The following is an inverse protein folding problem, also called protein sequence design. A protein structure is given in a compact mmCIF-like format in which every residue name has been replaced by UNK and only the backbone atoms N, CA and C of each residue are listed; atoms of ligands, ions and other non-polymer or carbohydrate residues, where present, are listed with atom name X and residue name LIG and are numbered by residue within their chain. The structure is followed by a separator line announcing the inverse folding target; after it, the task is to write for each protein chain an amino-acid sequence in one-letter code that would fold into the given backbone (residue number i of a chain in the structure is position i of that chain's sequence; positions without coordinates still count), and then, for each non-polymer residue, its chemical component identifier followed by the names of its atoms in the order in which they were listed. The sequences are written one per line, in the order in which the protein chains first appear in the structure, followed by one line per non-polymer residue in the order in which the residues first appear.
data_IF_452511182504
#
_entry.id   IF_452511182504
#
_cell.length_a   1.000
_cell.length_b   1.000
_cell.length_c   1.000
_cell.angle_alpha   90.00
_cell.angle_beta   90.00
_cell.angle_gamma   90.00
#
_symmetry.space_group_name_H-M   'P 1'
#
loop_
_entity.id
_entity.type
_entity.pdbx_description
1 polymer ?
#
# COMPACT_ATOMS: atom_id res chain seq x y z
N UNK A 1 -12.28 2.42 -4.01
CA UNK A 1 -11.48 2.08 -4.45
C UNK A 1 -11.30 2.71 -5.99
N UNK A 2 -12.14 2.46 -6.86
CA UNK A 2 -12.88 2.98 -8.33
C UNK A 2 -12.07 4.53 -8.30
N UNK A 3 -12.81 5.34 -7.28
CA UNK A 3 -12.81 6.47 -7.55
C UNK A 3 -11.21 7.16 -6.68
N UNK A 4 -10.49 6.43 -6.00
CA UNK A 4 -9.04 6.84 -6.22
C UNK A 4 -7.86 6.31 -7.45
N UNK A 5 -8.62 5.26 -7.96
CA UNK A 5 -7.36 5.44 -8.88
C UNK A 5 -7.77 6.63 -10.00
N UNK A 6 -8.94 6.43 -10.09
CA UNK A 6 -9.56 7.90 -11.48
C UNK A 6 -8.72 8.99 -10.66
N UNK A 7 -8.51 9.47 -9.80
CA UNK A 7 -7.99 10.48 -9.14
C UNK A 7 -6.40 10.48 -9.10
N UNK A 8 -5.69 9.61 -8.77
CA UNK A 8 -3.76 9.22 -9.40
C UNK A 8 -3.77 9.55 -11.02
N UNK A 9 -4.63 9.02 -11.66
CA UNK A 9 -4.71 8.93 -13.07
C UNK A 9 -4.67 10.37 -13.36
N UNK A 10 -5.44 11.21 -13.41
CA UNK A 10 -5.75 12.26 -13.68
C UNK A 10 -4.51 13.39 -13.05
N UNK A 11 -4.01 13.02 -11.87
CA UNK A 11 -2.77 13.63 -11.10
C UNK A 11 -1.40 13.13 -12.15
N UNK A 12 -1.65 11.90 -12.72
CA UNK A 12 -0.58 11.73 -13.49
C UNK A 12 -0.72 11.88 -14.74
N UNK A 13 -2.15 12.42 -15.75
CA UNK A 13 -2.41 12.41 -16.59
C UNK A 13 -1.67 14.29 -17.10
N UNK A 14 -1.88 14.73 -15.71
CA UNK A 14 -1.60 16.73 -15.58
C UNK A 14 -0.08 16.96 -16.24
N UNK A 15 1.10 15.96 -15.29
CA UNK A 15 2.28 15.97 -15.45
C UNK A 15 2.90 15.73 -16.71
N UNK A 16 2.55 14.73 -17.42
CA UNK A 16 3.25 14.41 -18.91
C UNK A 16 3.02 15.53 -19.89
N UNK A 17 1.70 16.28 -19.89
CA UNK A 17 1.64 17.66 -20.78
C UNK A 17 2.58 18.44 -21.10
N UNK A 18 3.41 18.57 -20.09
CA UNK A 18 4.82 19.73 -20.27
C UNK A 18 5.92 18.84 -20.67
N UNK A 19 6.50 17.81 -20.86
CA UNK A 19 7.43 17.33 -21.55
C UNK A 19 7.92 17.86 -23.04
N UNK A 20 8.75 18.86 -22.94
CA UNK A 20 9.41 19.02 -23.87
C UNK A 20 10.16 17.65 -24.82
N UNK A 21 10.45 17.75 -25.75
CA UNK A 21 10.60 16.55 -26.35
C UNK A 21 12.91 16.54 -26.07
N UNK A 22 12.59 15.46 -24.82
CA UNK A 22 13.88 15.35 -24.46
C UNK A 22 14.68 14.24 -25.85
N UNK A 23 15.82 15.07 -26.40
CA UNK A 23 16.50 13.91 -27.26
C UNK A 23 17.21 12.97 -26.84
N UNK A 24 16.88 11.41 -27.17
CA UNK A 24 17.22 10.56 -26.43
C UNK A 24 18.49 10.13 -26.47
N UNK A 25 19.69 10.80 -25.58
CA UNK A 25 20.86 10.57 -25.50
C UNK A 25 20.98 8.94 -24.11
N UNK A 26 21.86 8.36 -24.69
CA UNK A 26 22.13 6.96 -23.65
C UNK A 26 22.11 7.42 -22.61
N UNK A 27 21.52 7.34 -21.62
CA UNK A 27 21.50 8.24 -20.53
C UNK A 27 22.73 7.00 -19.23
N UNK A 28 23.75 7.91 -19.45
CA UNK A 28 24.72 7.51 -18.16
C UNK A 28 23.45 7.33 -16.59
N UNK A 29 23.81 6.88 -15.93
CA UNK A 29 22.58 7.04 -14.70
C UNK A 29 23.22 8.16 -13.56
N UNK A 30 24.26 8.79 -13.97
CA UNK A 30 24.59 9.81 -13.32
C UNK A 30 25.07 11.28 -14.38
N UNK A 31 24.82 11.87 -14.23
CA UNK A 31 25.75 13.08 -15.05
C UNK A 31 25.11 14.24 -15.11
N UNK A 32 25.57 15.46 -16.50
CA UNK A 32 25.40 16.96 -16.10
C UNK A 32 25.03 16.88 -17.65
N UNK A 33 23.40 17.49 -17.63
CA UNK A 33 22.38 18.43 -19.03
C UNK A 33 23.15 19.81 -19.12
N UNK A 34 23.48 19.76 -20.37
CA UNK A 34 23.79 21.09 -20.62
C UNK A 34 22.66 21.59 -21.62
N UNK A 35 21.98 22.93 -20.70
CA UNK A 35 20.90 23.52 -22.03
C UNK A 35 21.92 24.94 -21.51
N UNK A 36 20.97 25.64 -22.87
CA UNK A 36 20.83 27.10 -23.51
C UNK A 36 19.29 27.11 -23.45
N UNK A 37 19.01 28.44 -22.97
CA UNK A 37 17.68 29.02 -23.05
C UNK A 37 18.07 30.18 -23.01
N UNK A 38 17.02 30.62 -24.39
CA UNK A 38 17.09 32.06 -25.66
C UNK A 38 16.92 32.72 -24.89
N UNK A 39 17.33 34.69 -25.00
CA UNK A 39 17.32 35.22 -24.53
C UNK A 39 16.96 36.29 -25.56
N UNK A 40 18.37 36.32 -26.20
CA UNK A 40 17.81 37.37 -27.13
C UNK A 40 18.65 37.74 -28.59
N UNK A 41 18.06 37.80 -29.41
CA UNK A 41 18.79 37.43 -31.08
C UNK A 41 19.98 38.97 -30.79
N UNK A 42 21.03 38.43 -31.60
CA UNK A 42 22.28 39.79 -31.50
C UNK A 42 22.65 39.60 -32.92
N UNK A 43 22.24 41.12 -33.95
CA UNK A 43 22.52 41.02 -35.30
C UNK A 43 24.03 41.28 -35.50
N UNK A 44 24.53 40.83 -36.60
CA UNK A 44 26.11 40.99 -36.49
C UNK A 44 27.04 40.65 -35.75
N UNK A 45 26.65 40.19 -34.26
CA UNK A 45 27.72 40.02 -33.27
C UNK A 45 28.34 39.15 -32.96
N UNK A 46 28.28 37.91 -33.77
CA UNK A 46 29.16 37.02 -33.67
C UNK A 46 29.95 36.91 -34.27
N UNK A 47 31.11 35.69 -34.80
CA UNK A 47 32.38 35.57 -35.28
C UNK A 47 32.29 36.20 -36.98
N UNK A 48 32.65 36.29 -37.38
CA UNK A 48 33.15 37.23 -38.87
C UNK A 48 31.93 38.37 -38.92
N UNK A 49 31.10 38.66 -38.17
CA UNK A 49 29.96 39.54 -38.21
C UNK A 49 28.62 38.33 -38.85
N UNK A 50 28.41 37.62 -38.14
CA UNK A 50 27.18 36.57 -38.57
C UNK A 50 26.09 37.30 -37.31
N UNK A 51 24.86 36.75 -36.98
CA UNK A 51 23.66 36.80 -36.58
C UNK A 51 24.30 35.43 -35.11
N UNK A 52 23.90 35.99 -34.20
CA UNK A 52 24.22 35.07 -32.68
C UNK A 52 23.19 35.65 -31.85
N UNK A 53 22.99 34.39 -31.48
CA UNK A 53 21.58 34.33 -30.41
C UNK A 53 22.55 34.43 -28.25
N UNK A 54 22.26 35.34 -28.19
CA UNK A 54 22.35 35.08 -26.46
C UNK A 54 21.74 34.45 -25.82
N UNK A 55 22.41 33.32 -25.14
CA UNK A 55 21.74 32.12 -24.25
C UNK A 55 21.83 32.32 -22.91
N UNK A 56 21.23 31.63 -22.05
CA UNK A 56 21.52 31.46 -20.92
C UNK A 56 22.08 30.07 -20.71
N UNK A 57 23.04 29.88 -20.55
CA UNK A 57 23.71 28.67 -20.07
C UNK A 57 23.41 28.08 -18.60
N UNK A 58 22.63 26.68 -18.76
CA UNK A 58 22.52 26.05 -17.32
C UNK A 58 23.09 24.76 -17.70
N UNK A 59 23.78 24.57 -16.20
CA UNK A 59 24.19 22.71 -16.10
C UNK A 59 22.95 22.52 -14.92
N UNK A 60 22.62 21.33 -15.15
CA UNK A 60 21.57 20.27 -14.71
C UNK A 60 22.25 18.91 -14.71
N UNK A 61 22.40 18.65 -12.61
CA UNK A 61 22.57 17.70 -12.23
C UNK A 61 21.86 16.56 -12.56
N UNK A 62 21.72 15.11 -12.91
CA UNK A 62 20.75 14.27 -12.66
C UNK A 62 21.19 13.35 -12.46
N UNK A 63 20.22 11.98 -11.82
CA UNK A 63 20.47 11.02 -11.80
C UNK A 63 19.63 10.09 -12.54
N UNK A 64 19.59 9.49 -13.43
CA UNK A 64 18.56 8.86 -14.89
C UNK A 64 17.88 9.72 -15.12
N UNK A 65 16.12 9.82 -15.12
CA UNK A 65 15.85 11.09 -15.79
C UNK A 65 15.41 12.02 -14.52
N UNK A 66 15.87 12.18 -13.36
CA UNK A 66 15.44 12.85 -12.32
C UNK A 66 16.58 13.79 -12.17
N UNK A 67 16.15 15.26 -12.18
CA UNK A 67 17.54 16.52 -11.79
C UNK A 67 17.26 16.42 -10.21
N UNK A 68 18.48 16.98 -9.83
CA UNK A 68 18.35 17.21 -8.02
C UNK A 68 18.95 18.15 -8.21
N UNK A 69 19.58 18.92 -8.85
CA UNK A 69 20.26 20.36 -8.85
C UNK A 69 20.61 21.21 -10.43
N UNK A 70 20.13 22.41 -9.87
CA UNK A 70 20.75 22.83 -11.30
C UNK A 70 21.29 24.29 -10.99
N UNK A 71 22.55 24.68 -11.73
CA UNK A 71 23.20 25.82 -11.70
C UNK A 71 23.10 26.72 -12.75
N UNK A 72 23.39 28.49 -12.78
CA UNK A 72 23.47 29.00 -13.81
C UNK A 72 24.68 29.09 -14.03
N UNK A 73 25.02 29.02 -15.43
CA UNK A 73 26.77 29.51 -15.28
C UNK A 73 27.28 30.73 -16.34
N UNK A 74 25.78 31.71 -16.62
CA UNK A 74 25.89 32.76 -16.94
C UNK A 74 25.40 32.74 -18.92
N UNK A 75 25.57 33.93 -19.34
CA UNK A 75 25.46 34.35 -20.69
C UNK A 75 26.41 33.43 -21.51
N UNK A 76 25.85 33.29 -22.75
CA UNK A 76 27.12 32.48 -24.01
C UNK A 76 26.08 33.04 -24.99
N UNK A 77 27.18 33.27 -26.07
CA UNK A 77 26.73 33.19 -27.62
C UNK A 77 26.66 32.19 -28.11
N UNK A 78 25.61 31.99 -29.03
CA UNK A 78 25.15 30.45 -29.81
C UNK A 78 24.92 31.13 -31.12
N UNK A 79 25.75 30.82 -32.47
CA UNK A 79 25.32 30.84 -33.71
C UNK A 79 24.87 30.06 -34.39
N UNK A 80 23.78 29.19 -33.36
CA UNK A 80 23.30 28.24 -33.83
C UNK A 80 21.55 28.09 -32.83
N UNK A 81 21.37 29.74 -32.45
CA UNK A 81 19.91 30.66 -32.18
C UNK A 81 20.27 29.17 -30.96
N UNK A 82 21.07 28.80 -29.88
CA UNK A 82 20.81 28.30 -28.38
C UNK A 82 20.77 26.73 -28.83
N UNK A 83 20.78 26.52 -30.13
CA UNK A 83 20.65 24.61 -30.18
C UNK A 83 21.90 23.86 -30.33
N UNK A 84 22.53 23.13 -29.61
CA UNK A 84 23.76 22.24 -29.80
C UNK A 84 24.76 22.24 -28.22
N UNK A 85 25.53 21.95 -28.74
CA UNK A 85 26.99 22.36 -27.62
C UNK A 85 28.03 23.38 -27.93
N UNK A 86 28.00 24.15 -29.11
CA UNK A 86 28.77 25.06 -29.13
C UNK A 86 28.55 26.54 -29.38
N UNK A 87 29.55 27.32 -28.03
CA UNK A 87 28.90 28.49 -27.44
C UNK A 87 30.09 29.19 -27.10
N UNK A 88 30.53 30.30 -27.18
CA UNK A 88 31.05 31.46 -26.98
C UNK A 88 30.86 32.15 -25.36
N UNK A 89 31.55 31.88 -24.25
CA UNK A 89 31.11 32.64 -23.18
C UNK A 89 31.64 33.64 -23.40
N UNK A 90 31.01 34.90 -22.77
CA UNK A 90 30.91 36.10 -22.51
C UNK A 90 31.05 36.42 -20.92
N UNK A 91 32.52 36.63 -20.76
CA UNK A 91 32.92 37.66 -19.56
C UNK A 91 32.09 38.84 -19.02
N UNK A 92 32.09 39.03 -18.10
CA UNK A 92 31.21 40.39 -17.39
C UNK A 92 31.73 41.46 -18.56
N UNK A 93 32.93 41.75 -18.61
CA UNK A 93 33.51 42.99 -19.29
C UNK A 93 33.18 43.29 -20.55
N UNK A 94 33.25 42.07 -21.09
CA UNK A 94 32.40 41.90 -22.56
C UNK A 94 30.68 41.87 -22.52
N UNK A 95 30.31 41.78 -21.84
CA UNK A 95 28.76 42.48 -21.42
C UNK A 95 28.74 43.25 -21.10
N UNK A 96 29.12 44.22 -20.35
CA UNK A 96 29.35 45.37 -19.76
C UNK A 96 29.39 46.20 -20.80
N UNK A 97 30.62 45.70 -21.51
CA UNK A 97 30.67 46.53 -23.23
C UNK A 97 29.59 46.49 -24.11
N UNK A 98 29.04 45.43 -24.68
CA UNK A 98 28.08 45.34 -25.14
C UNK A 98 26.64 46.22 -25.15
N UNK A 99 26.43 45.56 -23.68
CA UNK A 99 25.53 46.88 -23.06
C UNK A 99 26.02 48.70 -23.43
N UNK A 100 26.91 48.73 -22.59
CA UNK A 100 27.69 50.16 -23.34
C UNK A 100 27.44 50.76 -25.09
N UNK A 101 27.40 49.76 -25.55
CA UNK A 101 27.74 49.64 -27.33
C UNK A 101 25.41 49.55 -27.88
N UNK A 102 24.79 49.72 -26.88
CA UNK A 102 23.58 48.97 -27.31
C UNK A 102 23.19 47.78 -28.07
N UNK A 103 24.23 46.83 -28.31
CA UNK A 103 24.44 45.37 -28.90
C UNK A 103 23.33 44.65 -27.94
N UNK A 104 23.65 44.44 -26.31
CA UNK A 104 22.31 44.01 -25.69
C UNK A 104 21.41 44.98 -25.05
N UNK A 105 20.36 44.61 -24.73
CA UNK A 105 19.51 45.27 -23.36
C UNK A 105 20.06 45.71 -22.25
N UNK A 106 19.82 47.00 -21.98
CA UNK A 106 20.14 47.36 -20.86
C UNK A 106 19.83 47.22 -19.96
N UNK A 107 18.53 46.43 -20.04
CA UNK A 107 17.54 45.48 -18.14
C UNK A 107 18.20 44.81 -18.36
N UNK A 108 18.92 43.85 -19.01
CA UNK A 108 19.72 42.54 -18.82
C UNK A 108 20.36 42.57 -17.58
N UNK A 109 20.33 41.76 -16.25
CA UNK A 109 21.14 41.64 -15.10
C UNK A 109 22.43 40.79 -15.39
N UNK A 110 23.53 41.79 -15.51
CA UNK A 110 24.72 40.75 -15.22
C UNK A 110 25.06 39.43 -15.17
N UNK A 111 24.40 39.21 -13.83
CA UNK A 111 24.33 37.87 -13.65
C UNK A 111 22.58 37.24 -13.84
N UNK A 112 22.63 36.16 -14.96
CA UNK A 112 21.23 35.05 -15.37
C UNK A 112 20.40 34.92 -14.10
N UNK A 113 19.50 35.13 -13.51
CA UNK A 113 18.81 34.50 -12.31
C UNK A 113 17.72 32.81 -12.88
N UNK A 114 18.10 32.23 -12.57
CA UNK A 114 17.02 30.74 -12.88
C UNK A 114 15.83 31.12 -12.59
N UNK A 115 14.68 30.87 -13.66
CA UNK A 115 13.60 31.12 -13.63
C UNK A 115 13.25 30.05 -12.47
N UNK A 116 11.79 30.55 -11.91
CA UNK A 116 11.16 29.49 -10.79
C UNK A 116 11.07 28.24 -11.33
N UNK A 117 10.42 28.25 -12.99
CA UNK A 117 10.14 26.89 -13.56
C UNK A 117 11.95 26.10 -13.48
N UNK A 118 12.78 26.81 -13.93
CA UNK A 118 14.16 26.19 -14.14
C UNK A 118 14.54 25.88 -13.12
N UNK A 119 14.23 26.13 -12.09
CA UNK A 119 14.42 25.77 -10.53
C UNK A 119 13.89 24.71 -9.97
N UNK A 120 12.25 24.56 -9.89
CA UNK A 120 11.36 23.77 -9.77
C UNK A 120 12.17 22.11 -10.47
N UNK A 121 12.10 21.92 -11.90
CA UNK A 121 12.71 21.31 -12.56
C UNK A 121 13.93 20.85 -12.14
N UNK A 122 14.47 20.96 -11.30
CA UNK A 122 15.83 20.37 -10.97
C UNK A 122 15.40 19.70 -9.76
N UNK A 123 14.21 19.86 -9.08
CA UNK A 123 13.71 19.13 -7.58
C UNK A 123 13.03 18.01 -7.89
N UNK A 124 13.26 17.11 -8.85
CA UNK A 124 12.33 16.31 -9.35
C UNK A 124 12.16 15.07 -8.48
N UNK A 125 12.94 15.23 -7.41
CA UNK A 125 13.23 14.23 -6.14
C UNK A 125 12.09 14.74 -4.80
N UNK A 126 12.08 16.10 -5.12
CA UNK A 126 10.46 16.11 -3.84
C UNK A 126 8.77 15.62 -4.84
N UNK A 127 8.95 15.74 -5.80
CA UNK A 127 7.42 14.48 -6.19
C UNK A 127 7.51 13.48 -6.05
N UNK A 128 8.73 12.39 -5.67
CA UNK A 128 9.00 11.27 -5.17
C UNK A 128 8.41 11.47 -3.69
N UNK A 129 9.12 12.33 -3.10
CA UNK A 129 8.80 12.45 -1.59
C UNK A 129 7.54 12.40 -1.31
N UNK A 130 7.24 14.14 -2.35
CA UNK A 130 5.35 13.80 -1.94
C UNK A 130 4.66 12.45 -2.38
N UNK A 131 5.01 11.76 -3.12
CA UNK A 131 4.62 10.56 -3.64
C UNK A 131 4.19 9.58 -2.15
N UNK A 132 5.34 9.63 -1.96
CA UNK A 132 5.82 8.72 -0.14
C UNK A 132 4.78 9.15 0.53
N UNK A 133 4.88 10.03 0.87
CA UNK A 133 4.12 10.26 1.75
C UNK A 133 3.19 10.75 1.99
N UNK A 134 2.03 10.76 0.33
CA UNK A 134 0.68 10.24 0.37
C UNK A 134 0.75 9.19 0.46
N UNK A 135 1.42 7.85 -0.10
CA UNK A 135 0.96 6.38 0.53
C UNK A 135 1.30 5.85 1.60
N UNK A 136 2.18 6.84 2.60
CA UNK A 136 1.88 6.39 3.67
C UNK A 136 1.18 6.79 4.49
N UNK A 137 0.60 7.87 4.05
CA UNK A 137 -0.71 9.10 5.08
C UNK A 137 -1.98 7.50 4.35
N UNK A 138 -2.20 7.27 2.87
CA UNK A 138 -2.99 5.87 2.96
C UNK A 138 -2.64 5.12 3.80
N UNK A 139 -1.65 4.40 3.85
CA UNK A 139 -1.53 3.06 4.59
C UNK A 139 -2.19 3.36 5.82
N UNK A 140 -1.78 4.27 6.87
CA UNK A 140 -2.10 4.81 7.86
C UNK A 140 -3.64 4.65 8.33
N UNK A 141 -4.35 5.55 7.08
CA UNK A 141 -5.80 5.96 6.74
C UNK A 141 -6.63 4.21 6.81
N UNK A 142 -6.39 3.55 5.70
CA UNK A 142 -6.39 1.87 6.19
C UNK A 142 -5.97 1.33 7.33
N UNK A 143 -5.55 1.20 7.72
CA UNK A 143 -4.78 0.62 8.92
C UNK A 143 -6.02 1.14 10.18
N UNK A 144 -6.74 1.89 10.19
CA UNK A 144 -7.98 2.38 10.91
C UNK A 144 -8.84 1.82 10.94
N UNK A 145 -9.22 0.84 10.08
CA UNK A 145 -10.84 0.60 9.43
C UNK A 145 -10.85 -1.47 10.28
N UNK A 146 -10.25 -1.45 10.99
CA UNK A 146 -10.66 -2.45 11.46
C UNK A 146 -11.09 -2.68 12.70
N UNK A 147 -12.08 -2.24 12.63
CA UNK A 147 -13.18 -2.06 13.81
C UNK A 147 -13.54 -3.35 14.42
N UNK A 148 -13.15 -3.53 15.44
CA UNK A 148 -13.52 -4.55 16.65
C UNK A 148 -14.78 -5.05 16.00
N UNK A 149 -14.94 -6.49 15.98
CA UNK A 149 -16.22 -7.38 15.79
C UNK A 149 -16.71 -6.98 17.57
N UNK A 150 -17.77 -6.61 17.21
CA UNK A 150 -18.68 -6.51 18.52
C UNK A 150 -18.65 -8.10 19.30
N UNK A 151 -18.41 -8.17 20.66
CA UNK A 151 -18.40 -9.31 21.48
C UNK A 151 -19.49 -10.35 21.25
N UNK A 152 -21.05 -9.65 21.29
CA UNK A 152 -21.57 -10.75 20.49
C UNK A 152 -21.66 -10.90 19.01
N UNK A 153 -21.15 -10.57 18.20
CA UNK A 153 -20.85 -10.82 16.83
C UNK A 153 -19.94 -11.70 16.81
N UNK A 154 -19.05 -11.96 17.24
CA UNK A 154 -17.69 -12.85 17.79
C UNK A 154 -18.85 -14.37 18.31
N UNK A 155 -19.73 -14.15 19.25
CA UNK A 155 -20.24 -14.92 19.95
C UNK A 155 -20.82 -15.97 19.03
N UNK A 156 -22.00 -15.11 18.41
CA UNK A 156 -22.72 -15.34 16.82
C UNK A 156 -22.35 -16.48 16.39
N UNK A 157 -20.80 -15.91 15.59
CA UNK A 157 -19.91 -17.05 14.86
C UNK A 157 -19.85 -17.88 15.49
N UNK A 158 -19.28 -17.87 16.29
CA UNK A 158 -18.39 -19.31 17.24
C UNK A 158 -19.36 -19.90 17.50
N UNK A 159 -20.92 -19.85 17.97
CA UNK A 159 -21.85 -20.74 18.17
C UNK A 159 -21.71 -21.08 16.84
N UNK A 160 -22.13 -20.45 15.40
CA UNK A 160 -22.09 -21.19 14.17
C UNK A 160 -21.17 -22.15 14.06
N UNK A 161 -20.18 -21.67 14.47
CA UNK A 161 -19.40 -22.87 13.76
C UNK A 161 -19.66 -24.02 14.83
N UNK A 162 -19.35 -24.30 15.99
CA UNK A 162 -19.73 -25.27 16.97
C UNK A 162 -21.13 -25.56 16.46
N UNK A 163 -22.10 -25.39 15.67
CA UNK A 163 -23.15 -26.08 14.99
C UNK A 163 -23.06 -26.39 13.87
N UNK A 164 -22.43 -26.57 13.37
CA UNK A 164 -22.61 -26.29 11.81
C UNK A 164 -21.01 -28.05 12.07
N UNK A 165 -20.05 -28.26 12.77
CA UNK A 165 -19.13 -29.40 13.32
C UNK A 165 -20.11 -29.94 13.80
N UNK A 166 -20.94 -30.22 15.07
CA UNK A 166 -22.04 -31.24 15.82
C UNK A 166 -22.91 -31.28 14.20
N UNK A 167 -23.66 -30.58 13.62
CA UNK A 167 -24.32 -31.47 12.64
C UNK A 167 -23.57 -32.34 11.57
N UNK A 168 -22.17 -32.30 11.34
CA UNK A 168 -21.69 -32.68 10.39
C UNK A 168 -21.64 -34.34 10.06
N UNK A 169 -22.25 -34.88 10.81
CA UNK A 169 -22.51 -36.59 10.83
C UNK A 169 -24.10 -36.81 10.22
N UNK A 170 -24.76 -35.62 10.41
CA UNK A 170 -26.49 -35.57 10.13
C UNK A 170 -27.19 -36.13 11.90
N UNK A 171 -26.82 -36.33 12.58
CA UNK A 171 -27.49 -36.12 13.60
C UNK A 171 -27.37 -35.08 14.61
N UNK A 172 -28.49 -35.39 15.00
CA UNK A 172 -27.97 -34.38 16.56
C UNK A 172 -28.88 -34.93 17.70
N UNK A 173 -28.21 -35.18 18.75
CA UNK A 173 -28.40 -35.56 19.58
C UNK A 173 -28.28 -35.05 20.78
N UNK A 174 -29.16 -35.09 21.97
CA UNK A 174 -28.51 -34.32 23.87
C UNK A 174 -27.03 -34.38 23.84
N UNK A 175 -25.96 -35.28 23.18
CA UNK A 175 -24.83 -35.05 24.24
C UNK A 175 -24.27 -34.05 22.76
N UNK A 176 -24.78 -33.23 22.12
CA UNK A 176 -23.65 -32.34 20.72
C UNK A 176 -24.82 -31.23 21.62
N UNK A 177 -26.00 -30.71 21.97
CA UNK A 177 -26.28 -29.99 23.00
C UNK A 177 -25.54 -29.45 24.20
N UNK A 178 -25.14 -30.49 24.81
CA UNK A 178 -24.68 -30.25 26.23
C UNK A 178 -22.80 -30.15 25.81
N UNK A 179 -21.94 -30.41 24.48
CA UNK A 179 -21.26 -30.11 24.26
C UNK A 179 -21.24 -29.09 23.90
N UNK A 180 -21.94 -28.37 22.75
CA UNK A 180 -22.36 -27.02 22.44
C UNK A 180 -22.16 -25.84 24.02
N UNK A 181 -23.05 -26.19 24.78
CA UNK A 181 -23.49 -25.66 25.66
C UNK A 181 -21.73 -25.18 26.80
N UNK A 182 -21.17 -26.47 26.87
CA UNK A 182 -20.20 -26.62 27.62
C UNK A 182 -18.78 -25.78 27.08
N UNK A 183 -18.94 -25.95 25.60
CA UNK A 183 -17.82 -25.31 24.73
C UNK A 183 -17.99 -24.08 25.15
N UNK A 184 -19.38 -23.67 24.71
CA UNK A 184 -19.72 -22.05 25.19
C UNK A 184 -19.62 -21.00 25.91
N UNK A 185 -20.16 -22.03 27.34
CA UNK A 185 -19.72 -21.50 28.40
C UNK A 185 -18.52 -21.25 28.79
N UNK A 186 -17.54 -22.52 28.53
CA UNK A 186 -15.91 -22.12 28.70
C UNK A 186 -15.37 -20.99 28.07
N UNK A 187 -15.38 -20.76 27.02
CA UNK A 187 -15.08 -19.68 26.39
C UNK A 187 -15.68 -18.34 26.27
N UNK A 188 -17.21 -18.30 26.47
CA UNK A 188 -17.76 -17.01 27.08
C UNK A 188 -18.20 -16.39 28.11
N UNK A 189 -18.43 -17.44 29.17
CA UNK A 189 -18.91 -17.38 30.65
C UNK A 189 -19.76 -17.46 30.58
N UNK A 190 -20.69 -17.29 29.65
CA UNK A 190 -22.51 -17.50 29.79
C UNK A 190 -22.93 -19.16 29.13
N UNK A 191 -24.15 -19.63 30.00
CA UNK A 191 -24.77 -20.58 29.38
C UNK A 191 -25.48 -20.92 28.50
N UNK A 192 -25.79 -21.37 27.26
CA UNK A 192 -26.86 -21.03 26.54
C UNK A 192 -28.33 -21.94 27.07
N UNK A 193 -29.55 -21.57 26.47
CA UNK A 193 -30.73 -22.50 26.58
C UNK A 193 -30.80 -23.68 25.54
N UNK A 194 -31.48 -24.63 25.76
CA UNK A 194 -31.56 -26.02 24.95
C UNK A 194 -31.97 -24.96 23.88
N UNK A 195 -32.69 -24.47 23.86
CA UNK A 195 -33.90 -23.82 23.06
C UNK A 195 -33.11 -22.65 21.58
N UNK A 196 -32.01 -22.32 22.40
CA UNK A 196 -31.34 -21.31 21.67
C UNK A 196 -30.38 -21.90 20.81
N UNK A 197 -29.61 -23.27 21.41
CA UNK A 197 -28.76 -24.55 20.62
C UNK A 197 -29.97 -24.90 19.62
N UNK A 198 -30.52 -25.45 19.59
CA UNK A 198 -31.66 -26.02 18.53
C UNK A 198 -31.74 -24.74 17.96
N UNK A 199 -32.69 -23.56 17.99
CA UNK A 199 -32.46 -22.47 16.77
C UNK A 199 -31.40 -22.42 16.32
N UNK A 200 -30.01 -22.41 17.01
CA UNK A 200 -28.93 -22.21 15.98
C UNK A 200 -28.32 -23.50 15.28
N UNK A 201 -29.01 -24.89 15.91
CA UNK A 201 -28.56 -26.00 14.67
C UNK A 201 -29.44 -26.14 13.87
N UNK A 202 -30.98 -25.93 13.78
CA UNK A 202 -31.81 -25.60 12.75
C UNK A 202 -31.27 -24.69 11.71
N UNK A 203 -30.69 -23.81 11.78
CA UNK A 203 -30.43 -23.04 11.06
C UNK A 203 -28.71 -23.31 10.25
N UNK A 204 -28.02 -24.13 10.73
CA UNK A 204 -26.69 -24.51 11.10
C UNK A 204 -26.52 -25.21 9.14
N UNK A 205 -26.02 -24.95 7.95
CA UNK A 205 -25.80 -25.28 7.00
C UNK A 205 -24.55 -26.87 7.23
N UNK A 206 -25.58 -27.34 6.03
CA UNK A 206 -24.39 -29.09 5.80
C UNK A 206 -22.93 -27.91 5.23
N UNK A 207 -21.92 -28.08 5.43
CA UNK A 207 -20.56 -28.15 4.68
C UNK A 207 -20.49 -29.13 3.88
N UNK A 208 -19.99 -28.64 2.46
CA UNK A 208 -19.69 -29.08 1.25
C UNK A 208 -18.22 -28.67 0.80
N UNK A 209 -18.37 -27.14 1.06
CA UNK A 209 -17.21 -26.63 0.29
C UNK A 209 -16.71 -25.46 1.52
N UNK A 210 -15.51 -25.00 1.71
CA UNK A 210 -14.37 -24.08 2.58
C UNK A 210 -15.29 -22.46 2.42
N UNK A 211 -15.97 -22.34 0.86
CA UNK A 211 -16.98 -20.87 0.43
C UNK A 211 -17.93 -20.47 1.79
N UNK A 212 -18.59 -21.73 1.88
CA UNK A 212 -19.38 -21.76 2.37
C UNK A 212 -19.29 -21.03 4.21
N UNK A 213 -18.35 -21.18 4.55
CA UNK A 213 -17.80 -20.79 6.19
C UNK A 213 -17.09 -19.07 5.49
N UNK A 214 -17.03 -18.92 4.78
CA UNK A 214 -16.53 -17.47 4.63
C UNK A 214 -16.49 -16.54 5.85
N UNK A 215 -17.99 -16.23 5.33
CA UNK A 215 -18.98 -15.48 7.13
C UNK A 215 -18.23 -15.30 8.12
N UNK A 216 -17.71 -16.44 8.32
CA UNK A 216 -17.15 -16.51 9.59
C UNK A 216 -15.68 -16.11 10.05
N UNK A 217 -15.31 -15.70 8.68
CA UNK A 217 -13.93 -15.48 8.96
C UNK A 217 -13.88 -13.98 8.62
N UNK A 218 -15.05 -13.53 7.70
CA UNK A 218 -15.28 -12.39 7.10
C UNK A 218 -15.18 -11.09 8.00
N UNK A 219 -14.19 -10.09 8.87
CA UNK A 219 -14.35 -9.35 8.98
C UNK A 219 -13.73 -9.42 10.53
N UNK A 220 -13.09 -10.52 11.15
CA UNK A 220 -12.92 -11.10 12.43
C UNK A 220 -11.24 -10.91 12.51
N UNK A 221 -11.30 -10.38 14.00
CA UNK A 221 -9.37 -10.38 13.88
C UNK A 221 -9.09 -11.50 14.41
N UNK A 222 -7.59 -11.79 14.13
CA UNK A 222 -7.04 -12.91 14.39
C UNK A 222 -7.04 -13.65 15.91
N UNK A 223 -7.09 -13.15 16.88
CA UNK A 223 -7.56 -13.44 18.33
C UNK A 223 -9.64 -13.92 18.12
N UNK A 224 -10.04 -13.54 17.53
CA UNK A 224 -11.37 -13.77 17.35
C UNK A 224 -11.31 -15.19 16.18
N UNK A 225 -10.89 -15.55 15.25
CA UNK A 225 -10.78 -16.07 14.68
C UNK A 225 -9.96 -17.55 15.04
N UNK A 226 -8.97 -17.27 16.26
CA UNK A 226 -8.68 -18.46 17.29
C UNK A 226 -9.83 -18.93 18.13
N UNK A 227 -10.62 -17.92 18.83
CA UNK A 227 -11.79 -17.87 19.94
C UNK A 227 -12.91 -18.96 19.31
N UNK A 228 -13.17 -18.42 17.79
CA UNK A 228 -14.21 -19.38 16.79
C UNK A 228 -13.12 -20.60 16.50
N UNK A 229 -12.65 -20.62 16.32
CA UNK A 229 -11.78 -22.38 15.83
C UNK A 229 -11.82 -23.01 17.19
N UNK A 230 -11.59 -22.45 18.23
CA UNK A 230 -11.61 -23.27 19.42
C UNK A 230 -12.69 -24.17 19.77
N UNK A 231 -13.92 -23.09 19.89
CA UNK A 231 -14.92 -23.57 20.20
C UNK A 231 -15.73 -24.94 19.61
N UNK A 232 -15.28 -24.78 17.93
CA UNK A 232 -15.38 -25.43 17.06
C UNK A 232 -14.68 -27.18 17.53
N UNK A 233 -13.51 -26.99 18.05
CA UNK A 233 -12.73 -27.79 17.95
C UNK A 233 -12.91 -28.58 19.74
N UNK A 234 -13.56 -27.81 20.59
CA UNK A 234 -13.87 -28.37 21.98
C UNK A 234 -15.14 -29.67 21.51
N UNK A 235 -16.44 -29.12 20.50
CA UNK A 235 -17.11 -29.85 20.21
C UNK A 235 -16.86 -31.15 19.25
N UNK A 236 -15.83 -31.15 18.04
CA UNK A 236 -15.42 -31.89 17.37
C UNK A 236 -14.85 -32.68 19.09
N UNK A 237 -13.93 -32.79 19.69
CA UNK A 237 -13.27 -33.20 20.29
C UNK A 237 -14.13 -33.78 21.88
N UNK A 238 -15.27 -33.81 21.99
CA UNK A 238 -15.96 -33.83 22.92
C UNK A 238 -16.50 -35.19 23.75
N UNK A 239 -16.71 -36.26 22.51
CA UNK A 239 -16.87 -37.57 22.73
C UNK A 239 -15.47 -38.31 22.65
N UNK A 240 -14.25 -37.62 22.58
CA UNK A 240 -12.61 -38.16 22.55
C UNK A 240 -12.33 -38.98 20.99
N UNK A 241 -13.15 -38.77 20.65
CA UNK A 241 -12.31 -39.12 18.88
C UNK A 241 -13.66 -38.30 17.86
N UNK A 242 -12.39 -37.39 16.90
CA UNK A 242 -12.74 -36.50 15.91
C UNK A 242 -13.27 -37.85 14.83
N UNK A 243 -14.48 -37.96 14.05
CA UNK A 243 -15.12 -38.65 13.19
C UNK A 243 -14.43 -37.41 11.78
N UNK A 244 -14.39 -38.47 10.65
CA UNK A 244 -14.19 -38.26 9.35
C UNK A 244 -15.04 -36.97 9.00
N UNK A 245 -16.00 -37.04 9.10
CA UNK A 245 -16.74 -35.43 8.73
C UNK A 245 -16.58 -34.42 9.34
N UNK A 246 -16.45 -34.62 10.98
CA UNK A 246 -15.63 -33.63 11.64
C UNK A 246 -14.93 -32.56 11.08
N UNK A 247 -13.77 -34.16 10.93
CA UNK A 247 -12.51 -33.41 10.45
C UNK A 247 -12.54 -32.60 9.48
N UNK A 248 -12.95 -33.02 8.56
CA UNK A 248 -13.51 -32.45 7.09
C UNK A 248 -13.81 -30.85 7.59
N UNK A 249 -14.92 -31.03 8.01
CA UNK A 249 -15.61 -29.32 8.25
C UNK A 249 -14.75 -28.70 9.35
N UNK A 250 -13.67 -29.19 10.11
CA UNK A 250 -12.47 -28.19 11.00
C UNK A 250 -11.64 -28.00 9.69
N UNK A 251 -11.16 -28.80 8.74
CA UNK A 251 -10.34 -28.37 8.10
C UNK A 251 -10.79 -27.36 6.99
N UNK A 252 -12.06 -27.11 6.68
CA UNK A 252 -12.68 -26.10 5.83
C UNK A 252 -13.17 -24.85 6.91
N UNK A 253 -13.43 -24.82 7.79
CA UNK A 253 -13.20 -23.71 8.91
C UNK A 253 -11.91 -23.33 9.20
N UNK A 254 -10.93 -24.13 8.84
CA UNK A 254 -9.67 -23.35 8.98
C UNK A 254 -9.14 -22.54 8.13
N UNK A 255 -9.17 -23.08 7.11
CA UNK A 255 -9.33 -22.27 5.86
C UNK A 255 -10.17 -21.44 5.71
N UNK A 256 -11.34 -21.12 5.96
CA UNK A 256 -12.27 -20.08 6.12
C UNK A 256 -11.98 -18.99 7.24
N UNK A 257 -11.01 -19.22 8.01
CA UNK A 257 -10.84 -18.52 9.70
C UNK A 257 -9.33 -18.15 8.96
N UNK A 258 -8.38 -18.45 7.82
CA UNK A 258 -7.36 -18.30 8.10
C UNK A 258 -6.31 -18.89 8.68
N UNK A 259 -6.65 -19.98 9.60
CA UNK A 259 -5.35 -20.13 10.24
C UNK A 259 -4.44 -21.30 10.01
N UNK A 260 -3.41 -21.23 10.36
CA UNK A 260 -2.41 -22.07 9.80
C UNK A 260 -2.28 -23.54 10.81
N UNK A 261 -2.06 -24.68 10.12
CA UNK A 261 -1.86 -25.67 10.66
C UNK A 261 -1.31 -26.16 11.87
N UNK A 262 0.03 -25.39 12.05
CA UNK A 262 0.79 -25.42 13.39
C UNK A 262 -0.21 -24.65 14.75
N UNK A 263 -1.39 -23.80 14.29
CA UNK A 263 -1.64 -23.15 15.57
C UNK A 263 -2.74 -24.00 15.45
N UNK A 264 -3.51 -24.93 14.85
CA UNK A 264 -4.57 -25.76 15.06
C UNK A 264 -4.03 -26.85 16.16
N UNK A 265 -3.24 -27.76 15.48
CA UNK A 265 -2.13 -28.57 16.01
C UNK A 265 -1.75 -27.83 17.37
N UNK A 266 -1.23 -26.42 17.98
CA UNK A 266 -1.49 -25.99 19.37
C UNK A 266 -2.85 -26.35 20.17
N UNK A 267 -3.76 -26.12 19.63
CA UNK A 267 -5.25 -25.77 20.43
C UNK A 267 -5.84 -27.18 20.25
N UNK A 268 -5.47 -27.92 19.94
CA UNK A 268 -5.95 -29.05 19.83
C UNK A 268 -4.88 -30.38 21.35
N UNK A 269 -4.06 -29.73 21.28
CA UNK A 269 -3.04 -30.14 22.45
C UNK A 269 -3.24 -29.54 23.55
N UNK A 270 -3.57 -28.11 23.51
CA UNK A 270 -4.10 -27.67 25.13
C UNK A 270 -5.33 -28.02 25.09
N UNK A 271 -6.33 -28.98 24.30
CA UNK A 271 -6.85 -29.96 25.08
C UNK A 271 -7.20 -30.80 25.08
N UNK A 272 -6.08 -31.57 24.17
CA UNK A 272 -5.99 -32.71 25.30
C UNK A 272 -5.11 -33.14 26.40
N UNK A 273 -4.76 -31.77 26.80
CA UNK A 273 -4.11 -32.17 28.41
C UNK A 273 -5.29 -31.43 29.49
N UNK A 274 -6.73 -30.72 28.73
CA UNK A 274 -7.57 -30.27 29.62
C UNK A 274 -9.09 -31.74 29.81
N UNK A 275 -8.72 -32.35 28.76
CA UNK A 275 -9.61 -33.84 28.69
C UNK A 275 -8.96 -34.87 29.61
N UNK A 276 -7.53 -34.77 29.79
CA UNK A 276 -6.82 -35.47 30.82
C UNK A 276 -6.62 -35.54 32.11
N UNK A 277 -7.39 -34.37 32.57
CA UNK A 277 -7.38 -33.68 33.95
C UNK A 277 -8.33 -34.17 34.31
N UNK A 278 -8.33 -35.64 35.75
CA UNK A 278 -9.06 -36.48 36.25
C UNK A 278 -10.38 -35.70 36.96
N UNK A 279 -11.45 -35.41 36.68
CA UNK A 279 -12.01 -34.92 38.33
C UNK A 279 -11.72 -35.33 39.36
N UNK A 280 -11.14 -34.50 40.17
CA UNK A 280 -11.07 -34.98 42.06
C UNK A 280 -12.27 -34.91 42.44
N UNK A 281 -12.64 -36.19 43.29
CA UNK A 281 -13.67 -37.17 43.35
C UNK A 281 -14.19 -35.90 44.16
N UNK A 282 -15.20 -35.67 44.42
CA UNK A 282 -15.75 -34.38 45.77
C UNK A 282 -16.05 -35.14 47.24
N UNK A 283 -15.17 -34.65 47.81
CA UNK A 283 -15.10 -35.16 49.22
C UNK A 283 -16.81 -35.42 50.03
N UNK A 284 -17.21 -36.39 50.64
CA UNK A 284 -18.29 -36.83 51.02
C UNK A 284 -18.33 -36.16 52.22
#
# INVERSE_FOLDING_TARGET
MKSLISLIALVLGLTVMTATPAAARPSVPYGTQHNLDFVANMEGAGPGGQDAALCHYTVRNHMAFLGYWVRSKGYVMSTTGCEGNSFYNIDAQAFAAAQAAGILPAELPATPRLSAQQAMIGFGWLILLGIAGVFKVLQLLMRGRKRATPRSAVAAKMLSAMCIVAKSDGHIDGEEEKAINFAYEKIMGKSLTSMEIRTALAKAPFVTDPRQLEDLGAGTRESDRQTIMRGALLVACSDGEIHDAEHRVIGHLAQALVIPAPQIMSMVRDFAGLLRTPVAAAPA
#
